data_IF_910058420591
#
_entry.id   IF_910058420591
#
_cell.length_a   1.000
_cell.length_b   1.000
_cell.length_c   1.000
_cell.angle_alpha   90.00
_cell.angle_beta   90.00
_cell.angle_gamma   90.00
#
_symmetry.space_group_name_H-M   'P 1'
#
loop_
_entity.id
_entity.type
_entity.pdbx_description
1 polymer ?
#
# COMPACT_ATOMS: atom_id res chain seq x y z
N UNK A 1 -0.89 -56.85 -11.35
CA UNK A 1 -0.55 -57.57 -12.33
C UNK A 1 1.16 -56.84 -12.33
N UNK A 2 1.72 -57.77 -11.84
CA UNK A 2 3.35 -57.15 -11.29
C UNK A 2 3.87 -57.38 -12.46
N UNK A 3 5.26 -56.22 -12.87
CA UNK A 3 6.61 -56.76 -13.17
C UNK A 3 7.39 -55.44 -13.56
N UNK A 4 8.08 -55.34 -12.61
CA UNK A 4 9.90 -54.72 -12.52
C UNK A 4 10.24 -53.29 -12.88
N UNK A 5 11.18 -53.07 -11.78
CA UNK A 5 12.35 -51.77 -11.52
C UNK A 5 13.60 -52.23 -12.73
N UNK A 6 14.57 -51.32 -13.07
CA UNK A 6 15.61 -51.27 -12.81
C UNK A 6 16.31 -50.30 -13.74
N UNK A 7 17.89 -49.57 -13.12
CA UNK A 7 18.75 -48.97 -13.93
C UNK A 7 18.61 -47.44 -13.93
N UNK A 8 19.06 -46.38 -12.81
CA UNK A 8 20.56 -46.56 -12.41
C UNK A 8 21.61 -45.75 -13.72
N UNK A 9 21.96 -44.85 -13.67
CA UNK A 9 23.47 -44.03 -13.95
C UNK A 9 24.20 -43.32 -14.61
N UNK A 10 23.98 -41.76 -14.64
CA UNK A 10 24.99 -41.00 -14.99
C UNK A 10 25.02 -39.96 -14.42
N UNK A 11 24.90 -39.22 -13.89
CA UNK A 11 26.21 -38.32 -13.41
C UNK A 11 27.38 -37.65 -14.12
N UNK A 12 27.29 -36.21 -13.98
CA UNK A 12 28.45 -35.18 -14.23
C UNK A 12 28.55 -34.19 -13.94
N UNK A 13 28.62 -33.80 -12.68
CA UNK A 13 28.68 -32.61 -11.19
C UNK A 13 30.20 -31.85 -12.11
N UNK A 14 29.79 -30.67 -12.43
CA UNK A 14 31.40 -29.75 -12.35
C UNK A 14 31.69 -29.08 -11.40
N UNK A 15 32.55 -29.51 -10.33
CA UNK A 15 33.66 -28.86 -9.22
C UNK A 15 34.39 -28.22 -9.69
N UNK A 16 34.74 -27.05 -9.80
CA UNK A 16 35.76 -25.95 -10.00
C UNK A 16 36.52 -25.80 -8.61
N UNK A 17 37.94 -26.35 -8.83
CA UNK A 17 38.82 -26.64 -7.72
C UNK A 17 40.03 -25.63 -8.10
N UNK A 18 39.65 -24.24 -6.80
CA UNK A 18 40.45 -23.16 -6.57
C UNK A 18 41.39 -23.30 -5.30
N UNK A 19 43.19 -23.48 -5.48
CA UNK A 19 43.83 -23.68 -5.12
C UNK A 19 44.15 -23.26 -3.64
N UNK A 20 44.52 -23.88 -2.49
CA UNK A 20 44.72 -23.49 -1.26
C UNK A 20 46.60 -22.72 -1.55
N UNK A 21 47.02 -21.88 -0.23
CA UNK A 21 47.95 -21.59 0.07
C UNK A 21 48.40 -21.60 1.28
N UNK A 22 48.80 -22.80 1.84
CA UNK A 22 49.61 -22.43 2.96
C UNK A 22 50.60 -21.77 3.58
N UNK A 23 50.64 -21.19 5.30
CA UNK A 23 51.72 -20.93 5.56
C UNK A 23 51.16 -20.73 7.49
N UNK A 24 51.62 -21.26 8.46
CA UNK A 24 52.92 -21.65 8.84
C UNK A 24 53.70 -20.86 10.12
N UNK A 25 52.84 -21.76 11.20
CA UNK A 25 53.88 -21.63 12.59
C UNK A 25 53.38 -20.23 12.90
N UNK A 26 53.18 -20.20 14.26
CA UNK A 26 53.72 -21.11 15.81
C UNK A 26 54.52 -20.07 16.55
N UNK A 27 54.17 -19.85 18.20
CA UNK A 27 54.67 -19.98 19.14
C UNK A 27 55.65 -18.78 19.77
N UNK A 28 55.15 -18.66 21.20
CA UNK A 28 55.05 -17.42 22.01
C UNK A 28 57.02 -17.39 22.66
N UNK A 29 57.29 -15.99 22.96
CA UNK A 29 57.83 -16.10 24.23
C UNK A 29 58.85 -14.52 24.66
N UNK A 30 58.46 -13.98 25.72
CA UNK A 30 59.18 -12.90 26.94
C UNK A 30 60.55 -12.82 26.34
N UNK A 31 60.94 -11.39 26.79
CA UNK A 31 62.17 -11.22 27.26
C UNK A 31 62.70 -9.38 26.51
N UNK A 32 62.87 -8.67 27.73
CA UNK A 32 63.70 -7.11 27.36
C UNK A 32 65.15 -6.87 26.56
N UNK A 33 65.34 -5.88 26.47
CA UNK A 33 66.56 -5.34 25.86
C UNK A 33 66.43 -4.19 24.82
N UNK A 34 67.25 -2.93 25.33
CA UNK A 34 66.98 -1.96 24.59
C UNK A 34 67.82 -1.57 23.26
N UNK A 35 68.11 -1.12 22.00
CA UNK A 35 68.73 0.18 21.73
C UNK A 35 68.39 0.10 20.50
N UNK A 36 68.57 1.41 19.97
CA UNK A 36 68.02 2.12 18.44
C UNK A 36 68.62 1.88 17.37
N UNK A 37 67.27 2.21 16.63
CA UNK A 37 67.63 1.54 15.20
C UNK A 37 66.40 2.21 14.16
N UNK A 38 66.03 3.39 13.92
CA UNK A 38 65.06 4.16 13.41
C UNK A 38 64.73 3.41 12.09
N UNK A 39 63.94 2.35 11.59
CA UNK A 39 63.58 2.22 9.96
C UNK A 39 62.61 2.92 9.61
N UNK A 40 62.07 3.28 8.47
CA UNK A 40 60.99 4.00 8.45
C UNK A 40 59.57 3.26 7.87
N UNK A 41 58.84 4.00 8.20
CA UNK A 41 57.34 3.16 8.49
C UNK A 41 56.89 2.41 7.36
N UNK A 42 57.09 1.24 6.99
CA UNK A 42 56.54 0.18 5.78
C UNK A 42 54.76 0.92 5.30
N UNK A 43 54.52 0.51 4.50
CA UNK A 43 53.50 1.05 3.59
C UNK A 43 51.83 0.38 4.77
N UNK A 44 51.39 1.63 5.22
CA UNK A 44 49.90 0.65 6.04
C UNK A 44 49.36 0.59 5.18
N UNK A 45 48.81 -0.68 4.90
CA UNK A 45 47.34 -1.27 3.99
C UNK A 45 46.19 -0.53 4.76
N UNK A 46 45.39 -0.31 4.27
CA UNK A 46 44.30 0.55 4.44
C UNK A 46 43.73 -0.87 4.75
N UNK A 47 43.16 -0.38 5.86
CA UNK A 47 41.93 -1.26 6.86
C UNK A 47 40.64 -1.61 5.74
N UNK A 48 40.13 -2.37 5.45
CA UNK A 48 38.92 -2.50 4.39
C UNK A 48 37.91 -1.35 4.81
N UNK A 49 37.48 -0.42 4.03
CA UNK A 49 36.45 0.33 4.40
C UNK A 49 34.79 -0.79 4.32
N UNK A 50 34.32 -1.19 5.30
CA UNK A 50 33.30 -1.80 5.51
C UNK A 50 32.44 -0.32 4.93
N UNK A 51 31.43 -0.36 3.84
CA UNK A 51 30.33 0.80 3.42
C UNK A 51 29.77 0.58 4.67
N UNK A 52 29.67 2.37 5.46
CA UNK A 52 28.48 2.24 6.21
C UNK A 52 26.99 1.90 5.45
N UNK A 53 26.22 0.82 6.24
CA UNK A 53 25.17 0.66 5.68
C UNK A 53 23.81 1.82 4.82
N UNK A 54 23.22 1.68 4.06
CA UNK A 54 22.67 2.92 3.54
C UNK A 54 20.88 2.64 3.52
N UNK A 55 20.67 4.15 4.20
CA UNK A 55 19.89 4.19 5.14
C UNK A 55 18.53 4.53 4.21
N UNK A 56 17.19 4.07 4.53
CA UNK A 56 16.10 4.34 3.42
C UNK A 56 15.26 4.19 4.51
N UNK A 57 14.10 5.60 4.10
CA UNK A 57 13.18 5.79 4.85
C UNK A 57 11.69 5.05 4.05
N UNK A 58 11.08 4.53 5.42
CA UNK A 58 9.63 3.88 5.35
C UNK A 58 8.57 4.59 5.42
N UNK A 59 7.18 4.41 5.44
CA UNK A 59 6.02 4.98 6.14
C UNK A 59 5.29 3.55 6.62
N UNK A 60 4.66 3.95 7.96
CA UNK A 60 3.69 2.97 8.09
C UNK A 60 2.08 3.19 7.77
N UNK A 61 1.62 2.66 7.41
CA UNK A 61 0.23 2.47 6.83
C UNK A 61 -0.85 1.92 7.58
N UNK A 62 -1.84 2.72 8.06
CA UNK A 62 -2.14 3.46 8.29
C UNK A 62 -0.92 4.33 9.38
N UNK A 63 -0.81 5.95 9.12
CA UNK A 63 -0.11 6.26 9.78
C UNK A 63 -0.06 6.00 11.66
N UNK A 64 0.98 5.84 12.21
CA UNK A 64 1.29 5.94 13.82
C UNK A 64 2.25 6.93 14.10
N UNK A 65 1.92 7.65 14.64
CA UNK A 65 2.52 8.48 15.44
C UNK A 65 3.00 7.68 16.87
N UNK A 66 4.38 7.92 17.06
CA UNK A 66 4.86 7.78 18.64
C UNK A 66 5.30 5.89 18.59
N UNK A 67 5.73 5.58 17.73
CA UNK A 67 6.16 3.70 17.50
C UNK A 67 7.50 4.00 17.46
N UNK A 68 7.85 3.31 18.12
CA UNK A 68 9.24 3.22 18.62
C UNK A 68 9.63 2.07 17.34
N UNK A 69 10.98 2.64 16.76
CA UNK A 69 11.41 1.39 16.29
C UNK A 69 12.97 0.96 16.10
N UNK A 70 12.92 -0.11 15.38
CA UNK A 70 14.73 -0.31 15.80
C UNK A 70 15.19 -1.38 13.95
N UNK A 71 15.82 -0.77 13.52
CA UNK A 71 16.33 -1.36 12.26
C UNK A 71 17.99 -1.01 12.48
N UNK A 72 19.21 -2.24 12.55
CA UNK A 72 20.55 -2.07 12.82
C UNK A 72 20.67 -1.31 13.85
N UNK A 73 21.69 -0.16 13.53
CA UNK A 73 22.13 1.29 14.37
C UNK A 73 21.20 1.91 14.20
N UNK A 74 20.22 1.69 13.44
CA UNK A 74 19.02 2.88 13.46
C UNK A 74 17.78 2.92 14.27
N UNK A 75 17.41 3.50 15.42
CA UNK A 75 16.33 3.48 16.01
C UNK A 75 15.46 5.08 15.90
N UNK A 76 14.47 4.63 16.49
CA UNK A 76 13.37 6.33 16.69
C UNK A 76 12.35 6.12 17.26
N UNK A 77 11.31 7.31 17.16
CA UNK A 77 9.95 7.05 16.98
C UNK A 77 9.35 7.98 15.64
N UNK A 78 8.46 7.16 15.38
CA UNK A 78 7.79 7.52 13.98
C UNK A 78 6.91 9.16 14.56
N UNK A 79 7.14 9.57 13.04
CA UNK A 79 6.09 10.99 13.34
C UNK A 79 4.33 10.82 12.65
N UNK A 80 3.66 12.40 12.55
CA UNK A 80 2.79 11.70 12.41
C UNK A 80 2.02 11.15 11.02
N UNK A 81 3.17 11.03 10.21
CA UNK A 81 3.01 10.62 8.91
C UNK A 81 3.28 8.73 8.56
N UNK A 82 3.45 8.74 10.42
CA UNK A 82 4.50 7.00 10.43
C UNK A 82 5.68 6.83 9.77
N UNK A 83 6.60 7.76 9.40
CA UNK A 83 7.53 7.89 9.11
C UNK A 83 8.95 7.23 9.58
N UNK A 84 9.51 6.17 9.11
CA UNK A 84 10.68 5.56 10.23
C UNK A 84 11.69 5.22 8.99
N UNK A 85 13.25 5.32 10.04
CA UNK A 85 14.52 4.91 8.93
C UNK A 85 14.79 3.67 9.24
N UNK A 86 15.09 2.72 7.96
CA UNK A 86 15.67 1.47 8.46
C UNK A 86 17.36 1.46 7.57
N UNK A 87 17.93 0.41 7.95
CA UNK A 87 19.31 -0.11 7.66
C UNK A 87 18.73 -1.12 6.02
N UNK A 88 19.51 -1.02 5.02
CA UNK A 88 19.08 -1.94 3.49
C UNK A 88 19.60 -3.24 4.29
N UNK A 89 18.76 -4.53 3.88
CA UNK A 89 18.72 -5.85 4.19
C UNK A 89 18.93 -6.20 5.71
N UNK A 90 18.65 -4.72 6.69
CA UNK A 90 18.42 -5.18 8.25
C UNK A 90 16.51 -5.08 8.42
N UNK A 91 16.39 -6.32 9.23
CA UNK A 91 15.10 -5.78 9.57
C UNK A 91 14.50 -4.79 9.85
N UNK A 92 13.37 -4.45 10.26
CA UNK A 92 12.78 -3.13 11.30
C UNK A 92 11.36 -3.52 11.97
N UNK A 93 12.08 -3.45 13.54
CA UNK A 93 10.99 -4.24 14.56
C UNK A 93 10.28 -2.69 14.87
N UNK A 94 9.26 -3.03 15.30
CA UNK A 94 8.36 -2.09 16.36
C UNK A 94 7.72 -2.33 17.38
N UNK A 95 7.86 -1.36 18.39
CA UNK A 95 7.28 -1.63 19.67
C UNK A 95 6.74 -0.61 20.29
N UNK A 96 6.07 -0.51 21.41
CA UNK A 96 5.10 0.14 22.57
C UNK A 96 5.54 -0.24 23.82
N UNK A 97 7.09 0.96 24.07
CA UNK A 97 7.88 0.26 25.33
C UNK A 97 7.94 -1.21 25.29
N UNK A 98 7.11 -1.98 26.28
CA UNK A 98 7.49 -3.36 26.43
C UNK A 98 6.84 -4.59 25.47
N UNK A 99 5.74 -3.95 24.43
CA UNK A 99 4.81 -4.60 24.04
C UNK A 99 5.61 -4.69 21.96
N UNK A 100 6.15 -5.68 21.85
CA UNK A 100 6.53 -5.94 20.72
C UNK A 100 5.41 -6.33 19.69
N UNK A 101 5.39 -5.59 18.63
CA UNK A 101 4.32 -5.79 17.48
C UNK A 101 4.89 -6.52 16.33
N UNK A 102 6.38 -7.03 16.21
CA UNK A 102 6.83 -7.98 15.12
C UNK A 102 7.91 -6.68 14.52
N UNK A 103 8.26 -7.54 13.71
CA UNK A 103 9.51 -7.37 12.20
C UNK A 103 9.16 -7.15 11.27
N UNK A 104 9.60 -6.96 9.96
CA UNK A 104 9.88 -7.27 8.59
C UNK A 104 10.59 -6.21 7.91
N UNK A 105 11.44 -7.31 6.89
CA UNK A 105 12.00 -6.53 6.15
C UNK A 105 11.84 -4.87 5.83
N UNK A 106 12.79 -4.12 5.50
CA UNK A 106 12.23 -2.59 5.57
C UNK A 106 11.39 -2.49 3.95
N UNK A 107 10.89 -1.64 4.22
CA UNK A 107 9.79 -1.03 2.68
C UNK A 107 9.18 0.57 2.52
N UNK A 108 9.40 0.85 1.46
CA UNK A 108 9.00 2.39 1.28
C UNK A 108 7.46 2.79 1.84
N UNK A 109 6.32 1.44 1.83
CA UNK A 109 5.45 1.54 2.68
C UNK A 109 4.85 0.04 3.38
N UNK A 110 5.16 0.29 4.49
CA UNK A 110 5.02 -0.98 5.54
C UNK A 110 3.86 -1.08 6.32
N UNK A 111 2.77 -2.04 6.53
CA UNK A 111 1.75 -2.39 6.98
C UNK A 111 1.55 -3.01 8.43
N UNK A 112 0.80 -2.97 9.32
CA UNK A 112 0.40 -4.31 9.79
C UNK A 112 0.82 -5.34 10.17
N UNK A 113 0.25 -6.07 8.71
CA UNK A 113 -0.19 -7.51 8.02
C UNK A 113 1.28 -7.31 7.56
N UNK A 114 2.36 -6.58 7.13
CA UNK A 114 3.84 -7.05 7.01
C UNK A 114 4.21 -7.08 8.19
N UNK A 115 4.38 -6.78 9.28
CA UNK A 115 4.99 -6.73 10.46
C UNK A 115 4.69 -8.19 11.50
N UNK A 116 3.27 -8.87 10.82
CA UNK A 116 3.66 -10.12 11.59
C UNK A 116 3.40 -11.46 10.01
N UNK A 117 3.63 -11.22 8.93
CA UNK A 117 4.12 -12.00 8.47
C UNK A 117 2.95 -13.33 8.08
N UNK A 118 1.91 -12.42 8.14
CA UNK A 118 -0.08 -13.53 8.11
C UNK A 118 -0.90 -12.95 7.25
N UNK A 119 -1.70 -13.35 7.01
CA UNK A 119 -3.25 -12.96 6.78
C UNK A 119 -3.76 -11.98 7.67
N UNK A 120 -4.84 -10.53 6.60
CA UNK A 120 -5.11 -9.40 7.68
C UNK A 120 -6.31 -10.33 8.74
N UNK A 121 -7.03 -11.53 7.92
CA UNK A 121 -7.58 -12.45 9.30
C UNK A 121 -7.29 -12.85 9.92
N UNK A 122 -5.50 -12.97 10.01
CA UNK A 122 -5.23 -13.47 11.30
C UNK A 122 -5.63 -12.96 12.49
N UNK A 123 -5.55 -13.38 13.67
CA UNK A 123 -6.36 -13.34 15.28
C UNK A 123 -5.09 -12.56 15.73
N UNK A 124 -3.80 -12.44 15.22
CA UNK A 124 -2.82 -11.91 15.85
C UNK A 124 -2.67 -10.48 15.21
N UNK A 125 -2.58 -10.45 14.12
CA UNK A 125 -2.94 -8.96 13.40
C UNK A 125 -4.19 -8.17 14.05
N UNK A 126 -5.31 -9.30 14.20
CA UNK A 126 -6.41 -8.30 14.61
C UNK A 126 -6.64 -7.99 15.63
N UNK A 127 -5.95 -8.85 17.19
CA UNK A 127 -5.77 -8.53 18.24
C UNK A 127 -4.58 -7.27 18.21
N UNK A 128 -3.60 -7.37 17.45
CA UNK A 128 -2.44 -6.24 17.61
C UNK A 128 -3.29 -4.96 16.81
N UNK A 129 -4.00 -5.19 15.93
CA UNK A 129 -4.24 -3.77 15.48
C UNK A 129 -5.55 -3.13 16.23
N UNK A 130 -6.26 -4.17 16.97
CA UNK A 130 -7.63 -3.84 18.08
C UNK A 130 -6.31 -2.76 19.40
N UNK A 131 -5.49 -3.44 19.87
CA UNK A 131 -4.69 -3.01 20.90
C UNK A 131 -4.23 -1.55 20.43
N UNK A 132 -3.66 -1.35 19.03
CA UNK A 132 -3.29 -0.25 18.34
C UNK A 132 -4.39 0.94 18.52
N UNK A 133 -5.82 0.63 18.10
CA UNK A 133 -7.11 1.49 18.00
C UNK A 133 -7.51 2.17 19.52
N UNK A 134 -7.55 0.79 20.03
CA UNK A 134 -7.80 1.45 21.71
C UNK A 134 -6.82 2.39 22.66
N UNK A 135 -5.32 2.46 21.90
CA UNK A 135 -3.93 2.57 22.91
C UNK A 135 -4.20 4.22 21.63
N UNK A 136 -5.18 4.68 20.88
CA UNK A 136 -4.92 5.94 19.78
C UNK A 136 -5.78 6.91 20.88
N UNK A 137 -5.07 8.29 21.14
CA UNK A 137 -5.45 8.85 22.35
C UNK A 137 -6.90 9.73 21.49
N UNK A 138 -7.32 9.12 20.26
CA UNK A 138 -8.73 10.21 20.42
C UNK A 138 -9.79 8.96 20.24
N UNK A 139 -9.32 7.87 19.59
CA UNK A 139 -9.85 6.81 18.99
C UNK A 139 -10.53 6.80 17.71
N UNK A 140 -10.17 7.46 17.63
CA UNK A 140 -10.84 8.17 15.65
C UNK A 140 -10.03 7.85 14.59
N UNK A 141 -10.21 5.82 14.02
CA UNK A 141 -9.24 5.11 12.92
C UNK A 141 -9.12 6.12 11.61
N UNK A 142 -9.99 7.30 11.99
CA UNK A 142 -10.25 7.89 10.06
C UNK A 142 -8.84 9.17 10.12
N UNK A 143 -8.38 9.19 11.25
CA UNK A 143 -7.22 9.63 11.66
C UNK A 143 -5.61 9.87 11.63
N UNK A 144 -5.78 8.48 11.45
CA UNK A 144 -4.49 8.04 11.88
C UNK A 144 -4.42 7.25 13.17
N UNK A 145 -2.99 6.99 14.13
CA UNK A 145 -2.82 6.40 14.94
C UNK A 145 -2.04 7.24 15.88
N UNK A 146 -2.49 7.99 16.92
CA UNK A 146 -1.66 8.69 17.69
C UNK A 146 -1.53 7.84 19.26
N UNK A 147 -0.12 7.62 19.63
CA UNK A 147 0.18 7.16 20.58
C UNK A 147 1.11 8.71 21.13
N UNK A 148 0.33 9.03 22.84
CA UNK A 148 0.64 10.33 23.36
C UNK A 148 1.85 9.82 24.03
N UNK A 149 2.30 10.94 24.63
CA UNK A 149 3.60 10.92 24.99
C UNK A 149 3.55 10.29 26.75
N UNK A 150 2.56 10.75 26.71
CA UNK A 150 1.85 10.27 28.82
C UNK A 150 2.00 9.04 28.48
N UNK A 151 0.64 8.05 27.51
CA UNK A 151 1.08 7.05 27.19
C UNK A 151 2.85 5.82 26.75
N UNK A 152 3.43 6.88 25.89
CA UNK A 152 4.20 6.05 26.26
C UNK A 152 5.92 6.20 27.19
N UNK A 153 5.65 7.46 28.14
CA UNK A 153 6.32 7.53 29.12
C UNK A 153 5.55 6.25 30.40
N UNK A 154 4.66 5.33 30.54
CA UNK A 154 4.23 4.16 31.07
C UNK A 154 4.36 3.05 30.38
N UNK A 155 4.48 3.18 29.15
CA UNK A 155 4.84 2.01 27.90
C UNK A 155 5.49 0.56 28.94
N UNK A 156 6.75 1.08 29.35
CA UNK A 156 7.63 0.27 29.83
C UNK A 156 7.31 -0.77 30.75
N UNK A 157 6.06 -0.21 31.45
CA UNK A 157 5.33 -1.33 32.39
C UNK A 157 4.21 -2.23 31.88
N UNK A 158 3.95 -2.24 30.68
CA UNK A 158 3.29 -2.70 29.47
C UNK A 158 3.74 -4.29 29.82
N UNK A 159 3.42 -5.33 30.21
CA UNK A 159 3.31 -6.95 30.14
C UNK A 159 3.22 -7.15 28.41
N UNK A 160 4.08 -7.91 27.63
CA UNK A 160 3.45 -8.58 26.36
C UNK A 160 1.91 -8.73 26.46
N UNK A 161 1.20 -8.59 25.44
CA UNK A 161 -0.10 -9.58 25.26
C UNK A 161 0.69 -10.58 24.56
N UNK A 162 -0.58 -11.57 25.02
CA UNK A 162 -0.54 -13.17 23.88
C UNK A 162 -1.76 -12.62 22.80
N UNK A 163 -1.29 -12.26 21.80
CA UNK A 163 -2.05 -11.95 20.42
C UNK A 163 -2.60 -13.22 19.50
N UNK A 164 -2.52 -13.84 20.39
CA UNK A 164 -2.91 -15.22 19.87
C UNK A 164 -4.52 -15.46 20.43
N UNK A 165 -4.77 -15.25 21.76
CA UNK A 165 -6.12 -15.50 22.37
C UNK A 165 -6.87 -14.76 21.78
N UNK A 166 -7.74 -15.73 21.91
CA UNK A 166 -9.22 -15.34 21.75
C UNK A 166 -10.36 -15.00 22.76
N UNK A 167 -9.71 -14.68 24.35
CA UNK A 167 -10.09 -13.53 25.16
C UNK A 167 -9.61 -12.87 25.28
N UNK A 168 -9.12 -11.99 24.34
CA UNK A 168 -7.56 -10.88 24.42
C UNK A 168 -8.29 -9.84 24.89
N UNK A 169 -9.63 -9.66 24.75
CA UNK A 169 -9.93 -8.37 26.27
C UNK A 169 -9.83 -8.42 27.23
N UNK A 170 -9.57 -9.74 28.10
CA UNK A 170 -9.03 -10.32 29.69
C UNK A 170 -7.82 -9.78 29.46
N UNK A 171 -6.84 -10.09 28.62
CA UNK A 171 -5.54 -10.24 28.47
C UNK A 171 -5.26 -8.71 28.59
N UNK A 172 -5.51 -7.54 27.82
CA UNK A 172 -5.37 -6.25 27.81
C UNK A 172 -5.89 -5.61 29.02
N UNK A 173 -6.81 -5.90 29.60
CA UNK A 173 -7.44 -5.11 30.40
C UNK A 173 -6.61 -4.25 31.47
N UNK A 174 -5.56 -4.54 31.88
CA UNK A 174 -4.60 -3.58 32.26
C UNK A 174 -4.08 -2.78 31.55
N UNK A 175 -3.53 -2.99 30.66
CA UNK A 175 -2.90 -1.98 29.96
C UNK A 175 -3.84 -1.06 29.25
N UNK A 176 -5.39 -1.46 29.20
CA UNK A 176 -6.12 -0.45 28.57
C UNK A 176 -6.56 0.55 29.87
N UNK A 177 -6.52 -0.07 31.25
CA UNK A 177 -6.48 1.19 32.18
C UNK A 177 -5.50 1.65 32.74
N UNK A 178 -4.34 0.89 32.66
CA UNK A 178 -3.54 2.31 32.70
C UNK A 178 -3.70 3.15 31.50
N UNK A 179 -3.41 3.19 29.75
CA UNK A 179 -3.78 4.04 29.09
C UNK A 179 -5.08 5.16 29.11
N UNK A 180 -5.93 4.58 30.01
CA UNK A 180 -7.07 5.15 30.49
C UNK A 180 -6.68 6.52 31.39
N UNK A 181 -5.59 6.01 32.46
CA UNK A 181 -5.00 7.23 33.72
C UNK A 181 -4.35 8.03 32.44
N UNK A 182 -3.60 7.44 31.74
CA UNK A 182 -2.31 8.17 31.33
C UNK A 182 -3.24 9.66 30.24
N UNK A 183 -4.33 8.93 29.24
CA UNK A 183 -4.51 10.05 28.75
C UNK A 183 -5.52 10.54 28.96
N UNK A 184 -6.02 10.04 29.96
CA UNK A 184 -7.63 11.00 31.00
C UNK A 184 -9.00 10.71 29.90
N UNK A 185 -8.64 9.69 29.52
CA UNK A 185 -10.47 8.79 28.46
C UNK A 185 -10.69 7.60 28.81
N UNK A 186 -11.62 7.58 27.81
CA UNK A 186 -12.03 6.14 28.06
C UNK A 186 -11.96 5.03 27.32
N UNK A 187 -10.53 4.17 27.08
CA UNK A 187 -10.15 3.27 26.01
C UNK A 187 -11.38 1.95 26.08
N UNK A 188 -11.67 2.14 24.51
CA UNK A 188 -12.68 1.00 23.86
C UNK A 188 -11.30 0.22 23.07
N UNK A 189 -11.87 -1.06 23.51
CA UNK A 189 -11.06 -2.20 22.59
C UNK A 189 -12.43 -2.50 21.39
N UNK A 190 -11.95 -2.40 20.22
CA UNK A 190 -12.83 -2.52 18.96
C UNK A 190 -13.20 -3.96 18.94
N UNK A 191 -14.46 -4.37 18.47
CA UNK A 191 -14.87 -5.70 18.24
C UNK A 191 -13.84 -5.91 16.98
N UNK A 192 -13.51 -7.45 16.47
CA UNK A 192 -13.07 -8.19 15.61
C UNK A 192 -13.38 -7.81 14.27
N UNK A 193 -14.67 -7.97 14.29
CA UNK A 193 -15.54 -7.55 13.17
C UNK A 193 -15.11 -5.70 12.89
N UNK A 194 -15.36 -4.98 13.81
CA UNK A 194 -15.35 -3.56 13.31
C UNK A 194 -13.37 -3.25 12.87
N UNK A 195 -12.58 -3.95 13.75
CA UNK A 195 -10.84 -3.67 13.94
C UNK A 195 -11.18 -4.38 11.89
N UNK A 196 -11.68 -5.44 11.09
CA UNK A 196 -11.70 -5.97 10.18
C UNK A 196 -12.19 -5.03 9.08
N UNK A 197 -13.19 -4.41 9.34
CA UNK A 197 -13.79 -3.25 8.51
C UNK A 197 -13.08 -2.14 8.37
N UNK A 198 -12.22 -1.66 9.70
CA UNK A 198 -11.22 -0.39 9.41
C UNK A 198 -10.10 -0.73 8.77
N UNK A 199 -9.72 -2.14 8.81
CA UNK A 199 -8.22 -2.51 8.25
C UNK A 199 -8.53 -2.79 6.67
N UNK A 200 -9.76 -2.96 6.49
CA UNK A 200 -10.25 -3.59 4.94
C UNK A 200 -10.26 -2.30 4.51
N UNK A 201 -10.56 -0.94 4.97
CA UNK A 201 -10.94 0.36 4.49
C UNK A 201 -9.66 0.98 4.50
N UNK A 202 -8.43 0.76 5.48
CA UNK A 202 -7.15 1.62 5.22
C UNK A 202 -6.82 1.03 3.70
N UNK A 203 -6.33 -0.27 3.89
CA UNK A 203 -5.56 -1.19 2.60
C UNK A 203 -6.24 -0.56 1.38
N UNK A 204 -7.52 -0.87 1.45
CA UNK A 204 -8.48 0.05 0.11
C UNK A 204 -7.76 1.24 -0.05
N UNK A 205 -7.80 2.56 1.33
CA UNK A 205 -7.44 3.77 0.55
C UNK A 205 -5.81 3.47 0.12
N UNK A 206 -5.21 2.93 0.62
CA UNK A 206 -3.56 2.56 -0.02
C UNK A 206 -3.47 2.36 -1.69
N UNK A 207 -4.78 1.42 -1.55
CA UNK A 207 -4.54 0.82 -3.12
C UNK A 207 -5.28 1.65 -3.92
N UNK A 208 -6.08 2.57 -3.47
CA UNK A 208 -7.35 3.83 -4.03
C UNK A 208 -6.50 4.95 -4.98
N UNK A 209 -7.13 4.91 -6.22
CA UNK A 209 -6.03 5.98 -7.35
C UNK A 209 -6.74 5.32 -8.97
N UNK A 210 -5.36 5.88 -9.76
CA UNK A 210 -6.14 5.97 -10.79
C UNK A 210 -4.44 5.06 -11.75
N UNK A 211 -4.65 3.59 -12.71
CA UNK A 211 -3.55 3.06 -13.31
C UNK A 211 -3.63 2.65 -14.89
N UNK A 212 -2.52 2.72 -15.18
CA UNK A 212 -2.83 2.95 -16.98
C UNK A 212 -1.41 1.91 -17.59
N UNK A 213 -2.15 0.75 -18.37
CA UNK A 213 -0.71 -0.11 -18.45
C UNK A 213 -1.33 -0.73 -19.96
N UNK A 214 -0.72 -1.99 -20.04
CA UNK A 214 -1.04 -2.63 -21.48
C UNK A 214 -1.03 -4.34 -21.14
N UNK A 215 -1.81 -5.41 -21.83
CA UNK A 215 -2.24 -6.89 -21.31
C UNK A 215 -1.56 -7.32 -23.19
N UNK A 216 -1.81 -8.33 -23.08
CA UNK A 216 -0.60 -9.04 -24.25
C UNK A 216 -1.22 -10.33 -24.16
N UNK A 217 -0.29 -11.45 -25.34
CA UNK A 217 -0.88 -13.25 -25.20
C UNK A 217 -1.61 -12.94 -26.78
N UNK A 218 -2.73 -13.99 -26.25
CA UNK A 218 -3.85 -14.00 -27.65
C UNK A 218 -4.16 -12.97 -28.50
N UNK A 219 -4.89 -12.14 -27.48
CA UNK A 219 -4.89 -10.24 -27.39
C UNK A 219 -4.13 -9.40 -27.07
N UNK A 220 -4.10 -8.16 -27.55
CA UNK A 220 -3.16 -6.81 -27.16
C UNK A 220 -3.78 -5.59 -27.06
N UNK A 221 -3.28 -4.80 -26.11
CA UNK A 221 -3.88 -3.32 -25.89
C UNK A 221 -3.44 -2.90 -24.62
N UNK A 222 -4.39 -1.81 -24.60
CA UNK A 222 -4.41 -0.60 -23.23
C UNK A 222 -5.22 -1.03 -22.25
N UNK A 223 -5.22 -0.50 -21.40
CA UNK A 223 -6.24 -0.49 -20.21
C UNK A 223 -5.94 0.86 -19.19
N UNK A 224 -7.06 1.56 -18.70
CA UNK A 224 -7.28 2.43 -17.55
C UNK A 224 -8.05 1.33 -16.31
N UNK A 225 -7.49 1.16 -15.39
CA UNK A 225 -7.83 0.55 -13.77
C UNK A 225 -7.80 2.33 -12.95
N UNK A 226 -9.06 2.04 -12.46
CA UNK A 226 -9.13 2.72 -11.27
C UNK A 226 -9.38 2.03 -9.46
N UNK A 227 -9.31 2.47 -8.54
CA UNK A 227 -9.69 1.49 -7.80
C UNK A 227 -10.12 2.19 -6.59
N UNK A 228 -11.28 2.03 -6.43
CA UNK A 228 -12.18 2.97 -5.69
C UNK A 228 -12.10 2.19 -3.98
N UNK A 229 -12.14 3.31 -2.80
CA UNK A 229 -11.84 2.54 -1.81
C UNK A 229 -13.08 2.03 -0.99
N UNK A 230 -14.31 2.76 -1.48
CA UNK A 230 -15.88 2.79 -1.61
C UNK A 230 -16.52 3.00 -2.80
N UNK A 231 -17.40 2.44 -2.44
CA UNK A 231 -18.01 2.37 -3.91
C UNK A 231 -19.74 2.04 -3.35
N UNK A 232 -20.48 2.80 -3.64
CA UNK A 232 -22.44 2.35 -3.45
C UNK A 232 -22.68 2.33 -4.89
N UNK A 233 -23.20 1.55 -5.35
CA UNK A 233 -23.78 1.36 -6.34
C UNK A 233 -24.91 0.32 -6.70
N UNK A 234 -26.08 0.23 -6.42
CA UNK A 234 -26.98 -0.55 -6.28
C UNK A 234 -27.73 -1.07 -7.34
N UNK A 235 -27.14 -0.11 -8.39
CA UNK A 235 -27.72 -0.80 -10.02
C UNK A 235 -26.37 -1.88 -10.50
N UNK A 236 -25.43 -1.28 -10.78
CA UNK A 236 -24.46 -2.52 -11.54
C UNK A 236 -23.79 -3.59 -10.88
N UNK A 237 -23.49 -3.75 -9.39
CA UNK A 237 -23.29 -3.79 -8.21
C UNK A 237 -24.19 -5.30 -7.49
N UNK A 238 -23.93 -6.31 -7.43
CA UNK A 238 -24.55 -7.25 -6.82
C UNK A 238 -24.52 -7.20 -5.16
N UNK A 239 -24.26 -6.20 -4.84
CA UNK A 239 -23.34 -6.08 -3.26
C UNK A 239 -24.87 -4.97 -2.88
N UNK A 240 -25.63 -5.55 -2.39
CA UNK A 240 -26.56 -4.38 -1.05
C UNK A 240 -25.84 -3.93 -0.29
N UNK A 241 -25.64 -2.49 -0.79
CA UNK A 241 -24.75 -1.50 0.19
C UNK A 241 -23.50 -0.66 -0.19
N UNK A 242 -22.18 -0.62 0.53
CA UNK A 242 -21.42 -0.28 -0.24
C UNK A 242 -20.05 -1.26 -0.06
N UNK A 243 -19.68 -0.97 -1.11
CA UNK A 243 -18.14 -2.19 -1.58
C UNK A 243 -17.16 -1.25 -1.21
N UNK A 244 -16.23 -1.78 -0.56
CA UNK A 244 -15.08 -1.39 -0.38
C UNK A 244 -13.76 -2.16 -1.18
N UNK A 245 -13.23 -1.26 -1.63
CA UNK A 245 -11.67 -1.89 -2.22
C UNK A 245 -12.46 -2.42 -3.43
N UNK A 246 -13.31 -1.44 -4.38
CA UNK A 246 -14.05 -1.94 -5.82
C UNK A 246 -13.17 -1.46 -6.84
N UNK A 247 -12.18 -2.48 -7.59
CA UNK A 247 -11.60 -2.31 -8.57
C UNK A 247 -12.34 -2.01 -10.05
N UNK A 248 -13.03 -0.72 -10.96
CA UNK A 248 -12.95 -1.06 -12.44
C UNK A 248 -12.24 -0.92 -13.29
N UNK A 249 -12.22 -1.38 -14.51
CA UNK A 249 -11.47 -1.04 -15.89
C UNK A 249 -12.17 -0.51 -17.27
N UNK A 250 -11.28 -0.07 -17.72
CA UNK A 250 -11.56 -0.23 -19.30
C UNK A 250 -10.24 -0.80 -20.49
N UNK A 251 -10.67 -1.57 -20.99
CA UNK A 251 -9.60 -1.86 -22.01
C UNK A 251 -9.73 -1.72 -23.08
N UNK A 252 -8.75 -1.96 -23.87
CA UNK A 252 -9.11 -1.86 -25.39
C UNK A 252 -8.39 -2.68 -26.19
N UNK A 253 -9.07 -3.66 -26.91
CA UNK A 253 -8.35 -4.72 -27.83
C UNK A 253 -8.22 -3.81 -29.01
N UNK A 254 -6.48 -4.45 -29.47
CA UNK A 254 -5.96 -3.90 -30.66
C UNK A 254 -6.97 -4.56 -31.55
N UNK A 255 -6.68 -6.10 -31.47
CA UNK A 255 -7.37 -6.92 -32.74
C UNK A 255 -8.87 -7.49 -32.93
N UNK A 256 -9.97 -6.36 -32.03
CA UNK A 256 -11.27 -6.62 -32.42
C UNK A 256 -11.18 -4.85 -32.61
N UNK A 257 -10.94 -4.16 -32.28
CA UNK A 257 -11.25 -2.33 -32.36
C UNK A 257 -11.72 -1.86 -31.57
N UNK A 258 -12.46 -2.46 -30.14
CA UNK A 258 -12.83 -2.51 -29.26
C UNK A 258 -12.68 -2.01 -27.77
N UNK A 259 -13.79 -1.12 -27.14
CA UNK A 259 -13.34 -0.57 -25.83
C UNK A 259 -14.55 -1.53 -25.07
N UNK A 260 -13.93 -2.64 -24.23
CA UNK A 260 -14.59 -3.48 -22.93
C UNK A 260 -14.59 -2.51 -21.59
N UNK A 261 -15.81 -2.87 -20.93
CA UNK A 261 -15.97 -2.51 -19.40
C UNK A 261 -15.45 -3.77 -18.99
N UNK A 262 -14.71 -3.76 -17.76
CA UNK A 262 -14.51 -4.90 -16.85
C UNK A 262 -15.13 -4.63 -15.63
N UNK A 263 -16.03 -5.75 -15.45
CA UNK A 263 -16.84 -5.22 -14.60
C UNK A 263 -16.70 -5.73 -13.32
N UNK A 264 -16.33 -5.16 -12.48
CA UNK A 264 -15.57 -5.74 -10.53
C UNK A 264 -16.78 -7.30 -10.38
N UNK A 265 -15.86 -8.17 -9.65
CA UNK A 265 -16.65 -9.43 -9.00
C UNK A 265 -16.27 -9.21 -8.00
N UNK A 266 -15.31 -8.89 -7.37
CA UNK A 266 -14.32 -8.93 -5.64
C UNK A 266 -14.02 -7.51 -5.85
N UNK A 267 -14.15 -7.13 -4.34
CA UNK A 267 -13.15 -5.79 -3.69
C UNK A 267 -11.54 -6.35 -3.75
N UNK A 268 -10.85 -5.95 -3.51
CA UNK A 268 -9.23 -5.77 -3.00
C UNK A 268 -9.02 -7.20 -1.86
N UNK A 269 -8.63 -7.81 -1.93
CA UNK A 269 -8.21 -9.16 -1.07
C UNK A 269 -6.71 -8.72 -0.34
N UNK A 270 -6.40 -7.88 0.63
CA UNK A 270 -5.86 -7.50 0.75
C UNK A 270 -4.73 -8.75 1.61
N UNK A 271 -4.34 -9.49 1.20
CA UNK A 271 -3.54 -10.59 2.25
C UNK A 271 -1.64 -9.98 1.62
N UNK A 272 -0.78 -10.54 2.77
CA UNK A 272 0.32 -10.84 2.27
C UNK A 272 0.75 -10.51 0.90
N UNK A 273 0.33 -11.38 -0.21
CA UNK A 273 0.66 -11.21 -1.45
C UNK A 273 0.12 -9.87 -2.03
N UNK A 274 -0.97 -9.21 -1.76
CA UNK A 274 -1.16 -7.71 -2.19
C UNK A 274 -2.28 -8.13 -3.36
N UNK A 275 -3.10 -9.55 -3.04
CA UNK A 275 -3.55 -9.60 -4.15
C UNK A 275 -4.61 -9.10 -4.79
N UNK A 276 -4.99 -8.35 -6.19
CA UNK A 276 -5.64 -8.34 -7.06
C UNK A 276 -6.46 -8.85 -7.57
N UNK A 277 -7.79 -9.56 -7.41
CA UNK A 277 -9.00 -10.47 -7.50
C UNK A 277 -9.96 -10.16 -8.67
N UNK A 278 -9.96 -10.62 -9.76
CA UNK A 278 -10.96 -10.61 -10.82
C UNK A 278 -12.13 -9.23 -11.04
N UNK A 279 -12.11 -9.04 -12.06
CA UNK A 279 -12.95 -8.07 -13.14
C UNK A 279 -12.65 -9.13 -14.14
N UNK A 280 -14.17 -9.02 -15.04
CA UNK A 280 -14.24 -9.74 -15.52
C UNK A 280 -15.56 -8.80 -16.45
N UNK A 281 -15.09 -9.46 -18.03
CA UNK A 281 -15.84 -8.74 -19.22
C UNK A 281 -16.71 -9.72 -19.90
N UNK A 282 -18.15 -9.07 -20.35
CA UNK A 282 -18.83 -9.80 -21.01
C UNK A 282 -18.24 -10.95 -22.25
N UNK A 283 -17.38 -10.37 -22.62
CA UNK A 283 -16.55 -11.65 -23.25
C UNK A 283 -16.19 -13.09 -22.94
N UNK A 284 -16.11 -12.95 -21.39
CA UNK A 284 -16.15 -14.31 -20.12
C UNK A 284 -13.98 -13.99 -20.12
N UNK A 285 -13.82 -13.13 -20.56
CA UNK A 285 -12.34 -13.03 -20.00
C UNK A 285 -12.31 -12.37 -18.73
N UNK A 286 -11.23 -12.86 -17.74
CA UNK A 286 -11.36 -12.73 -16.48
C UNK A 286 -9.87 -12.57 -16.05
N UNK A 287 -9.75 -11.19 -15.36
CA UNK A 287 -8.61 -10.44 -15.24
C UNK A 287 -7.78 -10.85 -13.50
N UNK A 288 -6.85 -11.12 -13.23
CA UNK A 288 -6.40 -11.77 -12.10
C UNK A 288 -5.01 -11.24 -11.54
N UNK A 289 -4.17 -10.15 -10.65
CA UNK A 289 -3.12 -9.97 -10.88
C UNK A 289 -3.00 -9.53 -9.14
N UNK A 290 -1.26 -8.73 -8.97
CA UNK A 290 -1.19 -8.40 -7.52
C UNK A 290 -0.78 -6.87 -7.58
N UNK A 291 -0.86 -6.31 -6.64
CA UNK A 291 0.00 -5.07 -6.62
C UNK A 291 1.29 -5.46 -6.10
N UNK A 292 2.57 -4.54 -6.56
CA UNK A 292 3.95 -4.52 -6.00
C UNK A 292 3.81 -4.32 -4.76
N UNK A 293 4.79 -3.89 -4.14
CA UNK A 293 5.01 -3.69 -2.39
C UNK A 293 4.47 -2.26 -1.86
N UNK A 294 4.82 -1.18 -2.80
CA UNK A 294 4.48 -0.01 -2.41
C UNK A 294 3.07 0.40 -3.40
N UNK A 295 2.14 -0.10 -3.95
CA UNK A 295 0.77 -0.09 -4.59
C UNK A 295 1.38 1.28 -5.55
N UNK A 296 2.55 0.74 -6.59
CA UNK A 296 2.98 1.95 -7.39
C UNK A 296 3.00 1.23 -8.79
N UNK A 297 2.28 0.07 -8.77
CA UNK A 297 2.64 -0.91 -10.14
C UNK A 297 1.98 -2.10 -10.09
N UNK A 298 1.46 -2.67 -10.87
CA UNK A 298 0.72 -3.96 -10.62
C UNK A 298 0.88 -4.85 -12.14
N UNK A 299 0.97 -6.10 -11.97
CA UNK A 299 0.84 -7.32 -12.73
C UNK A 299 0.32 -8.75 -12.81
N UNK A 300 -0.24 -9.29 -13.93
CA UNK A 300 -1.07 -10.42 -13.40
C UNK A 300 -1.35 -11.03 -15.22
N UNK A 301 -2.64 -11.72 -14.91
CA UNK A 301 -2.57 -12.65 -15.98
C UNK A 301 -4.37 -12.53 -16.24
N UNK A 302 -4.87 -12.42 -17.29
CA UNK A 302 -5.94 -12.81 -18.36
C UNK A 302 -6.01 -14.00 -18.74
N UNK A 303 -7.43 -14.26 -18.84
CA UNK A 303 -7.78 -15.73 -19.11
C UNK A 303 -9.10 -15.75 -19.46
N UNK A 304 -9.45 -16.27 -21.08
CA UNK A 304 -11.16 -15.99 -21.31
C UNK A 304 -11.19 -18.03 -21.72
N UNK A 305 -11.86 -18.59 -20.35
CA UNK A 305 -12.02 -19.95 -20.42
C UNK A 305 -13.04 -20.34 -21.67
N UNK A 306 -13.85 -19.56 -22.28
CA UNK A 306 -14.68 -19.49 -23.32
C UNK A 306 -13.83 -20.04 -24.95
N UNK A 307 -12.63 -19.07 -24.81
CA UNK A 307 -12.03 -19.32 -26.08
C UNK A 307 -10.97 -19.82 -25.80
N UNK A 308 -10.47 -20.30 -25.00
CA UNK A 308 -9.06 -20.78 -24.42
C UNK A 308 -7.97 -19.76 -25.06
N UNK A 309 -8.14 -18.43 -24.68
CA UNK A 309 -7.43 -17.30 -24.96
C UNK A 309 -6.83 -17.42 -23.47
N UNK A 310 -5.48 -16.61 -23.83
CA UNK A 310 -5.08 -15.79 -22.26
C UNK A 310 -3.43 -15.41 -22.69
N UNK A 311 -3.07 -14.15 -21.61
CA UNK A 311 -2.21 -13.58 -21.59
C UNK A 311 -1.62 -12.87 -20.49
N UNK A 312 -0.50 -11.94 -20.48
CA UNK A 312 0.11 -11.20 -19.30
C UNK A 312 -1.17 -9.64 -19.45
N UNK A 313 -0.89 -9.41 -18.33
CA UNK A 313 -0.50 -7.87 -18.49
C UNK A 313 -0.01 -7.06 -17.20
N UNK A 314 -0.03 -5.89 -17.01
CA UNK A 314 1.53 -5.08 -16.59
C UNK A 314 0.75 -3.78 -16.57
N UNK A 315 0.96 -3.04 -14.83
CA UNK A 315 0.74 -1.30 -15.45
C UNK A 315 0.89 -0.45 -14.25
N UNK A 316 0.98 1.25 -14.60
CA UNK A 316 1.78 1.55 -13.35
C UNK A 316 0.81 2.51 -13.01
N UNK A 317 0.97 3.39 -11.82
CA UNK A 317 -0.19 4.04 -10.91
C UNK A 317 0.59 5.31 -11.47
N UNK A 318 -1.05 6.18 -11.82
CA UNK A 318 -1.07 7.65 -12.57
C UNK A 318 -0.97 8.85 -11.73
N UNK A 319 -1.54 8.49 -10.45
CA UNK A 319 -1.68 9.63 -9.60
C UNK A 319 -2.08 8.59 -7.98
N UNK A 320 -1.23 9.82 -7.07
CA UNK A 320 -1.72 9.08 -5.27
C UNK A 320 -0.43 9.05 -5.18
N UNK A 321 -0.50 10.64 -4.96
CA UNK A 321 1.39 10.66 -3.99
C UNK A 321 1.17 10.07 -2.20
N UNK A 322 1.65 9.91 -1.88
CA UNK A 322 1.99 9.30 -0.18
C UNK A 322 1.84 10.60 0.49
N UNK A 323 1.87 11.75 0.15
CA UNK A 323 2.09 12.76 1.19
C UNK A 323 0.79 13.69 0.96
N UNK A 324 -0.15 13.05 0.32
CA UNK A 324 -1.47 13.29 -0.21
C UNK A 324 -2.44 13.41 1.09
N UNK A 325 -3.13 14.70 1.35
CA UNK A 325 -4.41 14.63 2.19
C UNK A 325 -5.66 13.70 1.85
N UNK A 326 -5.78 13.96 0.76
CA UNK A 326 -6.90 12.92 0.22
C UNK A 326 -6.02 12.55 -1.57
N UNK A 327 -6.92 11.23 -1.43
CA UNK A 327 -6.50 10.96 -2.92
C UNK A 327 -8.07 10.74 -3.64
N UNK A 328 -8.41 11.61 -4.82
CA UNK A 328 -9.25 11.13 -5.53
C UNK A 328 -9.55 10.61 -6.67
N UNK A 329 -10.19 10.01 -7.39
CA UNK A 329 -10.27 9.11 -8.45
C UNK A 329 -11.88 9.34 -9.55
N UNK A 330 -11.73 9.33 -10.48
CA UNK A 330 -13.25 9.38 -11.29
C UNK A 330 -12.64 9.18 -13.01
N UNK A 331 -14.00 8.86 -13.21
CA UNK A 331 -14.42 8.16 -15.05
C UNK A 331 -14.66 9.77 -15.27
N UNK A 332 -13.62 9.97 -16.55
CA UNK A 332 -13.94 11.57 -17.49
C UNK A 332 -14.57 10.61 -18.68
N UNK A 333 -15.97 10.73 -19.06
CA UNK A 333 -16.66 10.62 -20.60
C UNK A 333 -17.62 11.56 -21.12
N UNK A 334 -16.93 12.06 -21.84
CA UNK A 334 -17.80 13.23 -22.72
C UNK A 334 -18.73 13.36 -22.89
N UNK A 335 -20.30 13.78 -22.65
CA UNK A 335 -21.45 13.82 -23.12
C UNK A 335 -22.40 12.05 -22.91
N UNK A 336 -21.89 11.34 -21.99
CA UNK A 336 -22.49 9.93 -22.53
C UNK A 336 -22.23 9.10 -24.04
N UNK A 337 -20.85 9.75 -24.85
CA UNK A 337 -20.68 9.75 -25.75
C UNK A 337 -20.10 7.66 -25.90
N UNK A 338 -19.81 7.17 -26.56
CA UNK A 338 -19.10 6.01 -26.66
C UNK A 338 -17.66 6.12 -26.41
N UNK A 339 -17.68 5.22 -25.22
CA UNK A 339 -15.99 5.07 -24.94
C UNK A 339 -15.43 5.46 -26.21
N UNK A 340 -13.81 5.86 -26.01
CA UNK A 340 -13.25 6.45 -27.28
C UNK A 340 -11.75 5.99 -26.44
N UNK A 341 -10.66 6.23 -27.24
CA UNK A 341 -9.38 5.35 -26.69
C UNK A 341 -8.61 7.15 -26.52
N UNK A 342 -9.25 8.03 -27.32
CA UNK A 342 -9.06 9.47 -27.00
C UNK A 342 -9.54 10.53 -25.95
N UNK A 343 -10.88 10.19 -25.83
CA UNK A 343 -11.74 11.19 -25.24
C UNK A 343 -11.86 10.62 -24.13
N UNK A 344 -12.17 9.03 -23.68
CA UNK A 344 -12.24 8.87 -22.19
C UNK A 344 -11.18 8.44 -21.71
N UNK A 345 -11.03 8.71 -20.58
CA UNK A 345 -9.75 9.42 -19.44
C UNK A 345 -10.14 9.29 -18.34
N UNK A 346 -9.47 8.49 -17.30
CA UNK A 346 -9.17 8.94 -15.56
C UNK A 346 -8.66 9.91 -15.54
N UNK A 347 -9.07 10.66 -14.20
CA UNK A 347 -8.48 11.70 -13.84
C UNK A 347 -8.76 11.33 -12.31
N UNK A 348 -6.90 11.37 -11.76
CA UNK A 348 -6.45 11.24 -10.47
C UNK A 348 -5.86 12.77 -10.13
N UNK A 349 -6.52 12.72 -8.75
CA UNK A 349 -6.48 14.31 -8.44
C UNK A 349 -5.99 14.02 -6.65
N UNK A 350 -4.66 14.31 -6.19
CA UNK A 350 -4.24 15.06 -4.82
C UNK A 350 -4.41 15.95 -4.26
N UNK A 351 -4.71 15.65 -3.24
CA UNK A 351 -5.41 17.22 -2.21
C UNK A 351 -4.08 16.88 -1.42
N UNK A 352 -2.85 18.04 -1.30
CA UNK A 352 -2.36 17.91 -0.10
C UNK A 352 -2.64 19.08 1.41
N UNK A 353 -1.42 18.94 1.78
CA UNK A 353 -2.33 19.48 3.47
C UNK A 353 -2.26 20.87 3.23
N UNK A 354 -1.72 21.41 2.26
CA UNK A 354 -1.51 22.95 2.15
C UNK A 354 -2.81 23.12 1.12
N UNK A 355 -3.70 22.62 1.22
CA UNK A 355 -4.85 22.61 -0.01
C UNK A 355 -5.00 22.93 -1.10
N UNK A 356 -3.15 22.77 -1.78
CA UNK A 356 -2.90 22.64 -3.37
C UNK A 356 -3.31 21.08 -3.53
N UNK A 357 -3.62 21.10 -4.88
CA UNK A 357 -4.28 20.13 -5.95
C UNK A 357 -2.96 19.51 -6.55
N UNK A 358 -2.46 18.60 -7.17
CA UNK A 358 -1.87 17.92 -8.48
C UNK A 358 -2.30 16.83 -8.61
N UNK A 359 -2.55 16.61 -9.59
CA UNK A 359 -3.25 15.84 -10.80
C UNK A 359 -2.78 15.52 -11.67
N UNK A 360 -3.35 13.96 -12.56
CA UNK A 360 -2.95 13.97 -13.69
C UNK A 360 -4.66 13.28 -14.46
N UNK A 361 -4.43 13.49 -15.66
CA UNK A 361 -5.91 12.70 -16.47
C UNK A 361 -5.14 11.93 -17.53
N UNK A 362 -5.57 11.04 -17.78
CA UNK A 362 -4.98 9.76 -18.67
C UNK A 362 -5.95 9.33 -19.63
N UNK A 363 -6.01 8.85 -20.44
CA UNK A 363 -6.53 8.42 -21.88
C UNK A 363 -6.16 7.06 -22.03
N UNK A 364 -7.06 6.34 -22.76
CA UNK A 364 -7.23 5.01 -23.01
C UNK A 364 -5.79 4.40 -23.85
N UNK A 365 -5.36 5.58 -24.70
CA UNK A 365 -3.95 5.52 -25.35
C UNK A 365 -2.72 5.27 -24.62
N UNK A 366 -3.46 6.04 -23.12
CA UNK A 366 -2.05 6.80 -22.32
C UNK A 366 -1.42 7.77 -22.49
N UNK A 367 -2.21 8.91 -23.06
CA UNK A 367 -1.64 10.14 -23.09
C UNK A 367 -2.05 10.89 -21.68
N UNK A 368 -1.12 12.06 -21.22
CA UNK A 368 -0.92 12.19 -19.72
C UNK A 368 -1.79 13.64 -20.07
N UNK A 369 -2.40 14.32 -19.29
CA UNK A 369 -2.64 15.72 -19.30
C UNK A 369 -2.24 16.39 -17.34
N UNK A 370 -1.37 16.82 -17.06
CA UNK A 370 -0.84 17.28 -15.93
C UNK A 370 -1.98 18.13 -15.23
N UNK A 371 -2.74 18.21 -14.38
CA UNK A 371 -3.60 18.90 -13.81
C UNK A 371 -3.42 19.55 -12.62
N UNK A 372 -3.41 20.85 -12.07
CA UNK A 372 -2.68 21.53 -11.04
C UNK A 372 -3.95 22.43 -10.70
N UNK A 373 -4.17 22.47 -9.07
CA UNK A 373 -5.41 23.33 -8.63
C UNK A 373 -5.44 23.73 -7.05
N UNK A 374 -6.45 23.96 -6.75
CA UNK A 374 -6.66 24.34 -5.13
C UNK A 374 -7.90 23.74 -4.86
N UNK A 375 -8.04 23.16 -3.53
CA UNK A 375 -9.09 23.16 -2.33
C UNK A 375 -9.47 24.37 -1.83
N UNK A 376 -11.01 25.05 -1.75
CA UNK A 376 -11.40 26.39 -1.42
C UNK A 376 -12.75 25.88 -0.62
N UNK A 377 -12.75 25.71 0.62
CA UNK A 377 -14.23 25.48 1.10
C UNK A 377 -13.83 23.59 1.11
N UNK A 378 -14.85 23.49 0.24
CA UNK A 378 -15.35 21.84 -0.30
C UNK A 378 -15.27 22.09 -1.96
N UNK A 379 -14.64 23.11 -2.27
CA UNK A 379 -14.73 23.56 -4.18
C UNK A 379 -13.32 23.24 -4.39
N UNK A 380 -13.08 21.82 -4.84
CA UNK A 380 -11.89 21.73 -6.09
C UNK A 380 -11.86 22.29 -7.03
N UNK A 381 -10.87 23.16 -7.28
CA UNK A 381 -10.79 23.61 -8.78
C UNK A 381 -9.44 23.31 -9.63
N UNK A 382 -9.51 22.65 -10.59
CA UNK A 382 -8.21 22.00 -10.80
C UNK A 382 -8.03 22.59 -12.68
N UNK A 383 -7.04 22.35 -13.36
CA UNK A 383 -6.76 22.88 -14.41
C UNK A 383 -6.07 22.18 -15.33
N UNK A 384 -5.46 22.04 -16.49
CA UNK A 384 -4.49 21.51 -17.12
C UNK A 384 -4.58 21.09 -18.57
N UNK A 385 -3.61 21.61 -19.79
CA UNK A 385 -3.64 21.30 -21.17
C UNK A 385 -5.19 22.12 -21.35
N UNK A 386 -6.27 21.41 -22.07
CA UNK A 386 -7.89 22.63 -22.29
C UNK A 386 -8.78 21.86 -21.21
N UNK A 387 -8.63 21.35 -20.71
CA UNK A 387 -9.33 20.64 -19.14
C UNK A 387 -9.74 21.81 -18.18
N UNK A 388 -10.54 21.87 -17.92
CA UNK A 388 -11.35 22.67 -16.31
C UNK A 388 -11.73 21.54 -15.43
N UNK A 389 -11.81 21.59 -14.55
CA UNK A 389 -13.07 21.16 -13.12
C UNK A 389 -13.65 21.81 -12.26
N UNK A 390 -14.82 21.65 -12.24
CA UNK A 390 -14.80 22.35 -10.44
C UNK A 390 -15.99 21.55 -9.84
N UNK A 391 -15.43 20.44 -8.91
CA UNK A 391 -16.16 19.82 -8.14
C UNK A 391 -16.55 19.95 -6.60
N UNK A 392 -17.32 19.70 -6.34
CA UNK A 392 -17.84 19.83 -5.00
C UNK A 392 -17.34 18.44 -4.16
N UNK A 393 -16.51 18.73 -3.58
CA UNK A 393 -15.72 17.68 -2.68
C UNK A 393 -16.40 17.41 -1.42
N UNK A 394 -16.92 16.17 -0.80
CA UNK A 394 -17.51 15.62 0.30
C UNK A 394 -16.19 14.58 0.53
N UNK A 395 -15.48 15.01 2.09
CA UNK A 395 -14.35 14.34 2.61
C UNK A 395 -15.03 13.36 3.47
N UNK A 396 -16.40 13.40 3.86
CA UNK A 396 -16.46 12.38 4.65
C UNK A 396 -18.25 11.79 4.34
N UNK A 397 -18.70 11.87 3.29
CA UNK A 397 -19.70 11.26 2.85
C UNK A 397 -21.05 11.84 3.56
N UNK A 398 -21.00 13.11 4.57
CA UNK A 398 -21.86 13.67 4.54
C UNK A 398 -22.57 14.74 4.13
N UNK A 399 -22.37 15.56 2.42
CA UNK A 399 -23.10 16.05 2.35
C UNK A 399 -23.98 15.35 1.25
N UNK A 400 -25.20 15.19 1.82
CA UNK A 400 -26.24 14.77 1.14
C UNK A 400 -26.89 15.30 -0.62
N UNK A 401 -26.40 16.35 -0.49
CA UNK A 401 -26.54 16.94 -1.96
C UNK A 401 -26.07 15.90 -3.17
N UNK A 402 -24.95 15.41 -3.01
CA UNK A 402 -24.35 14.36 -3.94
C UNK A 402 -24.39 12.85 -3.76
N UNK A 403 -25.56 12.86 -2.23
CA UNK A 403 -25.91 11.33 -2.43
C UNK A 403 -26.59 10.49 -3.56
N UNK A 404 -27.26 11.40 -4.36
CA UNK A 404 -27.83 11.38 -5.81
C UNK A 404 -26.83 10.36 -6.56
N UNK A 405 -25.45 9.93 -6.49
CA UNK A 405 -24.02 10.43 -7.15
C UNK A 405 -23.36 9.31 -6.27
N UNK A 406 -23.06 9.38 -5.41
CA UNK A 406 -22.20 8.83 -4.04
C UNK A 406 -22.85 7.36 -3.24
N UNK A 407 -24.30 8.08 -2.90
CA UNK A 407 -24.34 7.55 -1.61
C UNK A 407 -23.79 8.34 -0.74
N UNK A 408 -24.26 7.19 0.66
CA UNK A 408 -22.87 8.10 2.14
C UNK A 408 -21.52 7.72 1.72
N UNK A 409 -20.76 7.88 1.05
CA UNK A 409 -19.61 7.83 0.92
C UNK A 409 -18.74 8.93 0.71
N UNK A 410 -17.59 9.02 0.76
CA UNK A 410 -16.89 10.05 0.63
C UNK A 410 -16.11 10.21 -1.01
N UNK A 411 -16.06 11.34 -1.58
CA UNK A 411 -16.14 11.38 -3.21
C UNK A 411 -16.23 12.73 -3.49
N UNK A 412 -16.91 13.02 -4.77
CA UNK A 412 -17.01 14.36 -5.19
C UNK A 412 -17.87 14.53 -6.47
N UNK A 413 -18.59 15.74 -6.74
CA UNK A 413 -19.98 15.59 -8.05
C UNK A 413 -19.77 16.88 -8.47
N UNK A 414 -19.01 17.05 -9.48
CA UNK A 414 -19.14 18.58 -10.25
C UNK A 414 -19.26 18.17 -12.07
N UNK A 415 -18.54 19.10 -12.50
CA UNK A 415 -18.30 19.39 -13.95
C UNK A 415 -16.74 19.56 -14.41
N UNK A 416 -16.92 19.85 -15.77
CA UNK A 416 -15.55 19.63 -16.18
C UNK A 416 -15.92 19.98 -17.73
N UNK A 417 -14.81 20.50 -18.12
CA UNK A 417 -14.87 21.26 -19.95
C UNK A 417 -13.59 20.68 -20.58
N UNK A 418 -13.58 20.22 -21.82
CA UNK A 418 -12.43 19.84 -22.40
C UNK A 418 -11.70 20.91 -23.54
N UNK A 419 -12.48 22.12 -23.35
CA UNK A 419 -12.74 23.10 -23.89
C UNK A 419 -13.29 23.11 -25.76
N UNK A 420 -13.97 22.17 -25.52
CA UNK A 420 -15.13 21.57 -26.55
C UNK A 420 -16.46 21.35 -26.19
N UNK A 421 -16.10 20.76 -25.33
CA UNK A 421 -17.82 20.27 -24.31
C UNK A 421 -17.52 20.34 -22.82
N UNK A 422 -18.47 20.28 -22.14
CA UNK A 422 -18.43 19.65 -20.73
C UNK A 422 -19.15 18.53 -20.63
N UNK A 423 -19.34 18.06 -19.07
CA UNK A 423 -20.09 17.01 -18.83
C UNK A 423 -19.96 17.10 -17.00
N UNK A 424 -20.72 16.09 -16.57
CA UNK A 424 -20.97 15.81 -15.05
C UNK A 424 -20.25 15.01 -15.10
N UNK A 425 -19.21 14.87 -13.97
CA UNK A 425 -18.12 14.02 -13.56
C UNK A 425 -18.37 13.32 -11.78
N UNK A 426 -18.33 12.49 -11.62
CA UNK A 426 -18.34 11.79 -10.17
C UNK A 426 -17.12 11.24 -9.67
N UNK A 427 -16.82 10.79 -8.31
CA UNK A 427 -15.25 9.85 -8.21
C UNK A 427 -15.46 10.27 -6.86
N UNK A 428 -14.64 9.12 -6.54
CA UNK A 428 -14.75 8.74 -5.35
C UNK A 428 -13.38 9.08 -4.12
N UNK A 429 -13.28 9.63 -3.50
CA UNK A 429 -12.12 10.11 -2.18
C UNK A 429 -11.47 9.11 -1.31
N UNK A 430 -10.91 9.41 -0.83
CA UNK A 430 -10.22 8.71 0.47
C UNK A 430 -8.77 9.70 1.21
N UNK A 431 -9.28 9.24 2.29
CA UNK A 431 -8.57 10.30 3.20
C UNK A 431 -6.79 9.18 3.49
N UNK A 432 -5.89 9.87 3.12
CA UNK A 432 -4.48 9.34 3.44
C UNK A 432 -3.70 9.26 4.62
N UNK A 433 -4.13 10.49 5.13
CA UNK A 433 -3.22 11.51 6.44
C UNK A 433 -4.18 12.10 7.08
#
# INVERSE_FOLDING_TARGET
MNINSSLLQNLTLAILLSALISCGGGSSSSGGGNDAGGNPPGPTTPSPIIPSPEIFTGKLYPPIDGFYYVSGSEEGITDNGGTFSYEGNQPVAFSIGGINFGSSAGKSILTLVDLTGTDASDIRVQNSYRLLLALDNDGDSTNGILLSEELRAIADNFSQPDFSLEDFDNEVSLILSDAATADNRTPELPSFRDTSEILELSLSCLASGIFSGTFDGDDNGTFLLWVQHQRFDTSIFPVNGIGTGVTSALVYSNIEDIILTVLPREGLTLNTDRLLISGSLDSGAEFSGSFNENFMSLNGRWVNSVTAESGGFEGVRKAGALTAKYRLSGLVNPNNLPFSTDNTSLVGLDIMTDNSVEGVLVTLQGNETILSGRLESDTITATGGRFEFNLNFDADGSDTENDNFLGPVSGYVGTYTDGISGGIISGTSCKIN
#
